data_IF_176849538426
#
_entry.id   IF_176849538426
#
_cell.length_a   1.000
_cell.length_b   1.000
_cell.length_c   1.000
_cell.angle_alpha   90.00
_cell.angle_beta   90.00
_cell.angle_gamma   90.00
#
_symmetry.space_group_name_H-M   'P 1'
#
loop_
_entity.id
_entity.type
_entity.pdbx_description
1 polymer ?
#
# COMPACT_ATOMS: atom_id res chain seq x y z
N UNK A 1 -16.20 43.33 22.04
CA UNK A 1 -16.28 43.88 20.44
C UNK A 1 -15.12 42.43 20.18
N UNK A 2 -14.75 41.30 19.08
CA UNK A 2 -15.72 41.02 18.07
C UNK A 2 -15.32 39.62 17.82
N UNK A 3 -16.28 38.48 17.88
CA UNK A 3 -16.06 37.23 17.67
C UNK A 3 -15.86 36.92 16.15
N UNK A 4 -15.20 36.70 15.55
CA UNK A 4 -15.26 35.82 14.26
C UNK A 4 -15.24 34.23 14.13
N UNK A 5 -16.41 33.78 13.55
CA UNK A 5 -16.58 32.64 13.37
C UNK A 5 -16.29 32.44 11.57
N UNK A 6 -15.44 31.12 11.66
CA UNK A 6 -15.19 30.69 10.21
C UNK A 6 -16.49 29.81 9.98
N UNK A 7 -16.92 29.87 8.75
CA UNK A 7 -17.92 29.20 8.14
C UNK A 7 -16.73 28.58 6.42
N UNK A 8 -17.00 27.15 6.56
CA UNK A 8 -16.24 26.53 5.46
C UNK A 8 -17.17 26.35 4.25
N UNK A 9 -17.21 26.73 3.23
CA UNK A 9 -18.17 26.46 1.73
C UNK A 9 -17.50 25.68 0.91
N UNK A 10 -18.86 24.39 0.81
CA UNK A 10 -18.72 23.25 -0.04
C UNK A 10 -19.53 23.76 -1.63
N UNK A 11 -18.34 24.00 -2.15
CA UNK A 11 -19.02 24.11 -3.51
C UNK A 11 -19.44 22.89 -4.16
N UNK A 12 -21.02 23.23 -4.65
CA UNK A 12 -21.81 22.17 -5.66
C UNK A 12 -21.41 22.28 -6.88
N UNK A 13 -21.29 21.23 -8.14
CA UNK A 13 -21.33 21.67 -9.26
C UNK A 13 -22.35 21.10 -9.80
N UNK A 14 -22.87 21.58 -10.66
CA UNK A 14 -24.35 20.80 -10.79
C UNK A 14 -24.00 20.92 -12.76
N UNK A 15 -24.60 19.77 -13.15
CA UNK A 15 -24.65 19.39 -14.78
C UNK A 15 -25.78 19.64 -15.59
N UNK A 16 -25.83 20.17 -16.31
CA UNK A 16 -27.30 20.85 -17.28
C UNK A 16 -26.97 19.98 -18.37
N UNK A 17 -27.82 19.22 -18.92
CA UNK A 17 -28.34 18.49 -19.95
C UNK A 17 -29.28 19.76 -21.15
N UNK A 18 -28.86 19.59 -22.14
CA UNK A 18 -29.03 19.79 -23.57
C UNK A 18 -29.61 18.87 -24.53
N UNK A 19 -30.81 19.10 -25.19
CA UNK A 19 -31.20 18.26 -26.10
C UNK A 19 -30.77 17.68 -27.25
N UNK A 20 -31.38 16.45 -27.92
CA UNK A 20 -31.16 16.57 -29.03
C UNK A 20 -31.62 17.12 -30.29
N UNK A 21 -31.21 17.86 -31.27
CA UNK A 21 -32.10 18.29 -32.33
C UNK A 21 -31.13 17.50 -33.77
N UNK A 22 -31.99 17.11 -34.33
CA UNK A 22 -31.21 16.53 -35.97
C UNK A 22 -31.07 17.54 -36.76
N UNK A 23 -30.44 17.93 -37.36
CA UNK A 23 -29.01 18.49 -38.38
C UNK A 23 -28.40 17.69 -39.56
N UNK A 24 -29.01 17.82 -40.42
CA UNK A 24 -28.40 17.01 -41.73
C UNK A 24 -27.40 18.19 -41.86
N UNK A 25 -26.09 17.63 -42.23
CA UNK A 25 -25.06 17.97 -42.87
C UNK A 25 -24.48 17.37 -43.72
N UNK A 26 -24.29 17.76 -45.13
CA UNK A 26 -23.54 17.61 -46.49
C UNK A 26 -22.62 17.11 -46.41
N UNK A 27 -22.21 15.80 -47.22
CA UNK A 27 -21.32 15.70 -47.75
C UNK A 27 -20.12 16.39 -48.26
N UNK A 28 -19.11 16.51 -47.74
CA UNK A 28 -17.78 17.24 -48.46
C UNK A 28 -16.76 16.31 -48.81
N UNK A 29 -16.23 15.73 -49.57
CA UNK A 29 -15.27 14.44 -50.23
C UNK A 29 -14.14 15.34 -49.87
N UNK A 30 -12.81 15.52 -48.97
CA UNK A 30 -11.92 15.86 -49.18
C UNK A 30 -10.61 14.20 -48.77
N UNK A 31 -10.54 14.18 -49.99
CA UNK A 31 -8.94 13.19 -49.96
C UNK A 31 -7.94 13.61 -49.71
N UNK A 32 -7.76 13.34 -48.11
CA UNK A 32 -6.65 13.76 -47.87
C UNK A 32 -5.68 12.11 -47.92
N UNK A 33 -4.36 12.47 -48.20
CA UNK A 33 -3.87 10.86 -48.21
C UNK A 33 -2.91 11.26 -47.01
N UNK A 34 -3.38 9.92 -46.24
CA UNK A 34 -2.54 9.31 -45.05
C UNK A 34 -0.75 9.06 -45.39
N UNK A 35 -0.15 9.87 -44.90
CA UNK A 35 1.17 9.50 -44.68
C UNK A 35 1.12 8.89 -43.14
N UNK A 36 1.08 7.02 -43.42
CA UNK A 36 0.98 6.64 -42.09
C UNK A 36 2.97 6.95 -41.72
N UNK A 37 2.50 7.23 -40.39
CA UNK A 37 3.88 7.13 -39.48
C UNK A 37 4.03 6.44 -39.14
N UNK A 38 4.74 5.08 -39.41
CA UNK A 38 4.90 4.14 -38.28
C UNK A 38 5.65 4.49 -36.69
N UNK A 39 4.92 4.51 -35.80
CA UNK A 39 5.38 4.85 -34.67
C UNK A 39 5.51 3.14 -34.74
N UNK A 40 6.86 2.71 -34.49
CA UNK A 40 7.58 1.75 -33.56
C UNK A 40 8.60 2.21 -32.40
N UNK A 41 7.99 1.51 -30.92
CA UNK A 41 8.82 1.52 -30.05
C UNK A 41 9.96 1.84 -30.20
N UNK A 42 10.53 2.89 -30.32
CA UNK A 42 12.06 3.28 -30.41
C UNK A 42 12.87 2.22 -29.14
N UNK A 43 13.79 1.72 -29.49
CA UNK A 43 15.10 1.53 -28.33
C UNK A 43 15.77 2.23 -27.71
N UNK A 44 16.07 2.78 -26.52
CA UNK A 44 16.58 3.59 -25.91
C UNK A 44 18.52 3.84 -26.93
N UNK A 45 18.47 5.35 -27.18
CA UNK A 45 19.59 5.59 -27.60
C UNK A 45 20.50 5.36 -26.37
N UNK A 46 22.29 4.85 -27.31
CA UNK A 46 22.74 4.16 -26.08
C UNK A 46 23.87 5.56 -25.35
N UNK A 47 23.58 6.52 -26.18
CA UNK A 47 24.14 7.88 -25.52
C UNK A 47 23.42 8.43 -24.76
N UNK A 48 21.79 8.38 -23.90
CA UNK A 48 20.90 8.99 -23.18
C UNK A 48 21.16 7.63 -21.79
N UNK A 49 21.55 6.85 -22.21
CA UNK A 49 21.61 5.80 -20.82
C UNK A 49 23.32 6.25 -20.04
N UNK A 50 24.36 6.75 -21.33
CA UNK A 50 25.57 7.43 -20.67
C UNK A 50 25.38 8.77 -19.81
N UNK A 51 24.18 9.32 -20.01
CA UNK A 51 24.14 10.26 -19.02
C UNK A 51 22.89 9.99 -17.75
N UNK A 52 22.75 9.37 -17.91
CA UNK A 52 21.87 9.00 -16.57
C UNK A 52 21.89 9.39 -15.24
N UNK A 53 21.32 9.55 -14.39
CA UNK A 53 21.69 10.29 -13.13
C UNK A 53 21.12 9.57 -11.91
N UNK A 54 21.23 10.25 -10.69
CA UNK A 54 20.51 9.33 -9.38
C UNK A 54 18.83 10.21 -9.26
N UNK A 55 18.46 9.63 -9.31
CA UNK A 55 16.78 9.87 -8.95
C UNK A 55 16.99 10.86 -7.54
N UNK A 56 15.98 11.40 -7.38
CA UNK A 56 16.31 12.61 -5.95
C UNK A 56 15.41 11.53 -5.06
N UNK A 57 16.28 11.63 -3.86
CA UNK A 57 15.82 10.74 -2.36
C UNK A 57 14.93 11.57 -1.67
N UNK A 58 14.54 13.06 -2.49
CA UNK A 58 13.00 13.75 -1.62
C UNK A 58 12.81 14.82 -2.72
N UNK A 59 10.90 14.64 -2.82
CA UNK A 59 10.80 15.53 -3.15
C UNK A 59 10.57 17.55 -2.79
N UNK A 60 11.62 17.29 -1.35
CA UNK A 60 11.64 18.62 -1.11
C UNK A 60 10.35 19.13 -0.24
N UNK A 61 9.30 18.03 0.22
CA UNK A 61 7.94 18.66 1.09
C UNK A 61 8.68 20.25 2.16
N UNK A 62 7.77 21.04 2.05
CA UNK A 62 7.64 21.68 3.54
C UNK A 62 7.65 21.01 4.85
N UNK A 63 6.92 20.19 4.30
CA UNK A 63 6.15 20.11 5.97
C UNK A 63 6.63 18.58 6.44
N UNK A 64 6.96 17.86 5.34
CA UNK A 64 7.71 16.20 5.13
C UNK A 64 9.47 16.69 4.41
N UNK A 65 10.06 16.97 5.02
CA UNK A 65 11.26 16.97 3.83
C UNK A 65 11.71 16.05 3.54
N UNK A 66 11.74 14.92 4.30
CA UNK A 66 12.31 13.25 4.23
C UNK A 66 11.74 12.67 2.74
N UNK A 67 10.57 12.98 2.73
CA UNK A 67 9.50 11.78 1.82
C UNK A 67 9.36 11.88 0.72
N UNK A 68 8.58 10.81 -0.27
CA UNK A 68 8.79 11.41 -1.17
C UNK A 68 9.97 11.03 -2.22
N UNK A 69 10.04 10.59 -3.46
CA UNK A 69 11.32 10.22 -4.46
C UNK A 69 11.19 10.97 -5.82
N UNK A 70 12.54 11.02 -6.46
CA UNK A 70 12.18 11.53 -7.89
C UNK A 70 12.82 11.31 -8.86
N UNK A 71 11.95 11.47 -10.36
CA UNK A 71 12.95 10.83 -11.32
C UNK A 71 11.92 9.36 -11.75
N UNK A 72 11.13 8.73 -10.94
CA UNK A 72 9.83 8.01 -11.17
C UNK A 72 8.97 8.05 -11.24
N UNK A 73 7.55 7.71 -11.69
CA UNK A 73 6.17 7.59 -11.34
C UNK A 73 6.26 6.29 -11.06
N UNK A 74 5.35 6.23 -9.92
CA UNK A 74 4.19 4.61 -9.49
C UNK A 74 2.86 4.67 -9.75
N UNK A 75 2.75 3.76 -10.87
CA UNK A 75 1.43 3.12 -11.84
C UNK A 75 1.29 2.36 -10.78
N UNK A 76 1.64 1.59 -10.15
CA UNK A 76 0.82 -0.01 -9.38
C UNK A 76 1.62 -0.76 -7.99
N UNK A 77 1.05 -0.41 -7.19
CA UNK A 77 1.47 -1.73 -5.89
C UNK A 77 1.05 -3.02 -5.43
N UNK A 78 1.11 -4.05 -5.96
CA UNK A 78 0.71 -5.12 -6.15
C UNK A 78 1.52 -5.74 -4.73
N UNK A 79 0.34 -5.94 -3.77
CA UNK A 79 0.77 -6.06 -2.22
C UNK A 79 0.65 -7.76 -1.34
N UNK A 80 1.32 -8.20 -1.51
CA UNK A 80 1.28 -9.61 -0.81
C UNK A 80 1.75 -9.97 1.16
N UNK A 81 0.69 -9.59 1.91
CA UNK A 81 1.08 -10.07 3.16
C UNK A 81 0.90 -11.58 3.88
N UNK A 82 1.69 -12.21 4.18
CA UNK A 82 1.33 -13.36 5.22
C UNK A 82 1.01 -12.64 6.85
N UNK A 83 0.08 -12.24 7.20
CA UNK A 83 0.07 -11.73 8.40
C UNK A 83 -0.53 -13.02 9.31
N UNK A 84 -0.09 -14.51 9.02
CA UNK A 84 -1.03 -15.53 9.93
C UNK A 84 0.26 -15.59 11.37
N UNK A 85 1.00 -14.85 11.38
CA UNK A 85 1.49 -14.44 12.27
C UNK A 85 1.48 -13.60 13.71
N UNK A 86 1.18 -12.79 12.92
CA UNK A 86 0.22 -11.34 13.39
C UNK A 86 0.31 -11.21 15.01
N UNK A 87 -0.60 -11.99 14.99
CA UNK A 87 -1.46 -12.14 16.79
C UNK A 87 -0.41 -13.11 17.84
N UNK A 88 0.71 -13.64 16.88
CA UNK A 88 1.50 -14.58 18.34
C UNK A 88 2.88 -13.40 18.42
N UNK A 89 3.62 -12.94 17.39
CA UNK A 89 5.02 -12.79 17.55
C UNK A 89 4.90 -10.81 17.02
N UNK A 90 3.56 -10.56 16.34
CA UNK A 90 3.38 -9.41 15.99
C UNK A 90 4.33 -9.12 14.50
N UNK A 91 4.76 -10.48 13.49
CA UNK A 91 5.49 -9.97 12.95
C UNK A 91 4.70 -10.82 11.78
N UNK A 92 5.45 -10.31 10.21
CA UNK A 92 4.57 -10.43 9.10
C UNK A 92 5.79 -10.66 8.03
N UNK A 93 5.36 -11.19 7.12
CA UNK A 93 6.09 -11.64 5.72
C UNK A 93 5.57 -10.93 4.62
N UNK A 94 6.04 -10.19 3.44
CA UNK A 94 5.51 -9.49 2.58
C UNK A 94 6.63 -9.62 1.18
N UNK A 95 5.93 -9.71 0.02
CA UNK A 95 6.28 -9.13 -1.63
C UNK A 95 5.66 -8.21 -1.55
N UNK A 96 5.60 -7.38 -2.58
CA UNK A 96 5.60 -6.20 -3.11
C UNK A 96 6.21 -6.06 -4.32
N UNK A 97 5.24 -6.23 -5.43
CA UNK A 97 5.63 -5.71 -6.50
C UNK A 97 5.13 -4.25 -7.20
N UNK A 98 5.80 -3.95 -7.39
CA UNK A 98 5.91 -2.40 -7.77
C UNK A 98 6.11 -2.05 -9.02
N UNK A 99 5.21 -1.14 -9.81
CA UNK A 99 5.19 -0.90 -11.17
C UNK A 99 5.28 0.52 -11.21
N UNK A 100 6.46 0.94 -12.24
CA UNK A 100 6.79 2.30 -12.22
C UNK A 100 7.44 2.49 -13.87
N UNK A 101 7.28 3.71 -13.84
CA UNK A 101 8.04 4.65 -15.20
C UNK A 101 8.51 5.25 -15.10
N UNK A 102 9.68 5.36 -15.72
CA UNK A 102 10.83 6.54 -15.92
C UNK A 102 11.41 6.84 -17.27
N UNK A 103 11.16 8.39 -16.87
CA UNK A 103 11.06 9.23 -17.58
C UNK A 103 12.54 9.26 -18.41
N UNK A 104 13.32 9.70 -17.56
CA UNK A 104 15.00 10.04 -18.08
C UNK A 104 15.73 9.01 -17.20
N UNK A 105 16.81 8.43 -17.86
CA UNK A 105 17.70 7.83 -17.93
C UNK A 105 18.23 7.30 -16.23
N UNK A 106 18.30 6.43 -14.96
CA UNK A 106 18.49 6.20 -14.03
C UNK A 106 18.80 5.65 -13.61
N UNK A 107 20.60 5.64 -13.35
CA UNK A 107 21.48 4.92 -12.17
C UNK A 107 20.87 4.65 -11.11
N UNK A 108 20.10 5.18 -10.04
CA UNK A 108 19.88 4.97 -8.86
C UNK A 108 18.43 5.23 -8.56
N UNK A 109 17.43 4.63 -7.68
CA UNK A 109 16.30 5.53 -7.38
C UNK A 109 16.20 4.97 -5.89
N UNK A 110 15.19 5.69 -4.94
CA UNK A 110 14.78 5.09 -3.62
C UNK A 110 13.41 4.98 -3.18
N UNK A 111 12.98 4.42 -2.48
CA UNK A 111 11.68 4.44 -1.74
C UNK A 111 11.92 4.64 -0.76
N UNK A 112 10.25 5.21 -0.19
CA UNK A 112 10.45 5.42 1.05
C UNK A 112 10.32 3.92 2.53
N UNK A 113 11.12 3.50 3.15
CA UNK A 113 10.56 2.43 4.01
C UNK A 113 11.40 2.18 5.15
N UNK A 114 10.49 1.79 6.44
CA UNK A 114 11.65 1.52 7.42
C UNK A 114 11.09 0.13 8.20
N UNK A 115 11.84 0.12 8.84
CA UNK A 115 12.08 -1.51 10.20
C UNK A 115 11.71 -2.55 9.75
N UNK A 116 11.68 -3.04 8.48
CA UNK A 116 11.68 -4.47 8.20
C UNK A 116 13.02 -5.38 7.85
N UNK A 117 12.92 -6.09 7.75
CA UNK A 117 14.30 -7.09 6.95
C UNK A 117 14.49 -7.23 5.68
N UNK A 118 14.78 -7.03 4.87
CA UNK A 118 15.10 -7.05 3.51
C UNK A 118 15.34 -8.49 3.22
N UNK A 119 14.88 -9.61 2.25
CA UNK A 119 15.31 -10.89 2.15
C UNK A 119 15.64 -10.46 0.60
N UNK A 120 15.35 -10.32 -0.68
CA UNK A 120 15.38 -10.11 -1.78
C UNK A 120 14.85 -8.55 -2.29
N UNK A 121 15.87 -8.02 -3.29
CA UNK A 121 15.59 -6.71 -4.46
C UNK A 121 15.67 -7.27 -5.69
N UNK A 122 14.52 -7.30 -6.36
CA UNK A 122 14.74 -7.38 -7.80
C UNK A 122 14.12 -6.25 -8.67
N UNK A 123 14.80 -5.96 -9.89
CA UNK A 123 14.64 -5.58 -11.18
C UNK A 123 14.25 -6.02 -11.99
N UNK A 124 12.73 -6.07 -13.07
CA UNK A 124 12.45 -6.47 -14.22
C UNK A 124 12.71 -8.28 -13.99
N UNK A 125 13.55 -9.11 -12.67
CA UNK A 125 13.62 -9.97 -12.38
C UNK A 125 14.76 -10.38 -11.97
N UNK A 126 15.87 -9.38 -12.25
CA UNK A 126 17.33 -9.65 -12.34
C UNK A 126 17.54 -8.90 -10.90
N UNK A 127 18.69 -9.44 -9.96
CA UNK A 127 18.73 -8.71 -8.76
C UNK A 127 19.15 -7.61 -8.87
N UNK A 128 19.35 -6.77 -8.00
CA UNK A 128 19.52 -5.14 -7.97
C UNK A 128 20.40 -5.11 -6.64
N UNK A 129 21.41 -4.80 -6.51
CA UNK A 129 21.88 -3.72 -5.38
C UNK A 129 21.21 -2.80 -4.62
N UNK A 130 20.92 -3.13 -3.16
CA UNK A 130 20.32 -1.80 -2.15
C UNK A 130 20.56 -1.72 -1.11
N UNK A 131 20.58 -0.25 -1.07
CA UNK A 131 21.54 0.09 0.51
C UNK A 131 19.71 0.59 1.53
N UNK A 132 20.40 0.76 3.15
CA UNK A 132 19.61 1.31 3.33
C UNK A 132 20.15 2.91 4.02
N UNK A 133 19.67 4.20 3.96
CA UNK A 133 19.54 5.10 4.94
C UNK A 133 18.82 5.87 4.74
N UNK A 134 18.89 6.13 6.07
CA UNK A 134 17.75 7.46 6.94
C UNK A 134 15.98 6.13 6.35
N UNK A 135 15.17 6.74 6.47
CA UNK A 135 13.73 6.28 5.97
C UNK A 135 13.89 5.30 4.32
N UNK A 136 15.08 5.37 4.23
CA UNK A 136 14.97 5.11 2.48
C UNK A 136 15.83 3.58 2.30
N UNK A 137 15.05 3.38 1.27
CA UNK A 137 15.38 1.95 0.03
C UNK A 137 15.96 2.33 -0.80
N UNK A 138 17.07 2.66 -0.97
CA UNK A 138 17.80 3.32 -2.17
C UNK A 138 18.48 1.90 -3.29
N UNK A 139 18.02 2.04 -4.61
CA UNK A 139 18.06 0.72 -5.33
C UNK A 139 19.38 1.35 -6.30
N UNK A 140 20.12 0.04 -7.10
CA UNK A 140 20.93 0.35 -7.72
C UNK A 140 21.15 -0.83 -8.95
N UNK A 141 20.13 -0.19 -9.69
CA UNK A 141 19.92 -1.07 -11.05
C UNK A 141 21.09 -2.18 -11.54
N UNK A 142 21.42 -3.31 -12.34
CA UNK A 142 22.49 -3.19 -12.89
C UNK A 142 23.09 -2.73 -13.76
N UNK A 143 22.25 -1.79 -14.80
CA UNK A 143 22.24 -1.15 -15.96
C UNK A 143 21.44 0.48 -15.54
N UNK A 144 21.90 1.45 -16.16
CA UNK A 144 20.52 2.02 -16.12
C UNK A 144 19.33 2.05 -16.56
N UNK A 145 18.50 2.46 -15.74
CA UNK A 145 16.55 2.23 -16.90
C UNK A 145 16.40 3.50 -16.46
N UNK A 146 15.15 3.10 -17.94
CA UNK A 146 14.14 4.40 -18.58
C UNK A 146 12.81 3.21 -18.95
N UNK A 147 11.91 3.88 -19.01
CA UNK A 147 11.08 3.41 -20.04
C UNK A 147 10.44 2.50 -17.90
N UNK A 148 9.27 1.58 -18.32
CA UNK A 148 8.62 0.95 -17.63
C UNK A 148 9.09 -0.25 -17.02
N UNK A 149 9.40 -0.27 -15.82
CA UNK A 149 9.76 -1.08 -14.82
C UNK A 149 9.09 -2.06 -13.32
N UNK A 150 9.21 -3.53 -13.56
CA UNK A 150 8.79 -4.11 -11.96
C UNK A 150 10.15 -4.26 -11.19
N UNK A 151 9.54 -3.22 -10.18
CA UNK A 151 10.35 -3.52 -8.84
C UNK A 151 9.51 -4.32 -8.09
N UNK A 152 10.45 -5.66 -7.09
CA UNK A 152 10.11 -6.78 -6.56
C UNK A 152 11.10 -6.54 -5.12
N UNK A 153 10.25 -6.59 -4.33
CA UNK A 153 10.99 -6.51 -2.40
C UNK A 153 10.10 -7.32 -1.83
N UNK A 154 11.14 -8.49 -1.60
CA UNK A 154 10.72 -9.92 -0.60
C UNK A 154 11.18 -9.19 1.55
N UNK A 155 10.45 -9.05 1.83
CA UNK A 155 10.64 -8.31 3.44
C UNK A 155 10.06 -9.28 4.23
N UNK A 156 10.60 -9.38 5.77
CA UNK A 156 9.83 -9.93 6.98
C UNK A 156 10.29 -8.95 8.11
N UNK A 157 9.73 -9.52 9.30
CA UNK A 157 9.65 -8.43 10.70
C UNK A 157 8.19 -7.88 11.41
N UNK A 158 8.80 -7.57 12.61
CA UNK A 158 7.75 -6.84 13.40
C UNK A 158 7.40 -5.26 12.69
N UNK A 159 6.33 -4.89 12.21
CA UNK A 159 6.42 -3.51 11.12
C UNK A 159 6.59 -2.51 12.91
N UNK A 160 7.15 -1.38 12.51
CA UNK A 160 7.43 -0.40 13.34
C UNK A 160 6.84 1.19 12.64
N UNK A 161 6.06 1.72 14.14
CA UNK A 161 5.16 2.83 13.78
C UNK A 161 6.48 3.85 13.08
N UNK A 162 6.30 4.72 12.34
CA UNK A 162 7.01 5.92 12.78
C UNK A 162 6.37 7.26 13.55
N UNK A 163 7.20 7.87 14.20
CA UNK A 163 7.44 9.28 13.95
C UNK A 163 6.58 10.38 13.44
N UNK A 164 5.44 10.66 13.15
CA UNK A 164 4.82 12.29 13.09
C UNK A 164 5.48 13.25 12.28
N UNK A 165 6.19 13.71 11.43
CA UNK A 165 7.25 14.86 11.39
C UNK A 165 6.30 16.22 11.34
N UNK A 166 4.99 16.16 11.35
CA UNK A 166 4.11 17.38 10.97
C UNK A 166 3.58 17.94 12.49
N UNK A 167 3.12 16.45 13.50
CA UNK A 167 2.65 16.68 14.51
C UNK A 167 3.10 15.71 15.69
N UNK A 168 2.96 15.74 17.04
CA UNK A 168 2.94 14.86 18.01
C UNK A 168 2.53 13.60 17.94
N UNK A 169 3.23 12.49 17.65
CA UNK A 169 2.46 11.03 17.31
C UNK A 169 3.06 10.01 17.11
N UNK A 170 2.44 8.99 16.46
CA UNK A 170 3.30 7.93 15.69
C UNK A 170 1.92 7.47 14.55
N UNK A 171 2.63 7.14 13.65
CA UNK A 171 1.74 6.50 12.15
C UNK A 171 2.06 5.22 11.36
N UNK A 172 1.63 4.97 10.32
CA UNK A 172 1.80 3.46 10.41
C UNK A 172 1.21 2.58 10.62
N UNK A 173 1.70 1.09 10.85
CA UNK A 173 0.91 -0.19 11.43
C UNK A 173 0.69 -0.33 12.81
N UNK A 174 -0.43 0.19 12.90
CA UNK A 174 -0.62 0.36 14.89
C UNK A 174 -1.27 -1.13 15.29
N UNK A 175 -0.64 -1.37 16.39
CA UNK A 175 -1.45 -2.40 17.06
C UNK A 175 -1.98 -2.10 18.09
N UNK A 176 -3.91 -2.95 18.22
CA UNK A 176 -4.59 -2.68 19.67
C UNK A 176 -5.07 -3.95 20.01
N UNK A 177 -6.18 -3.81 20.78
CA UNK A 177 -6.65 -4.96 21.25
C UNK A 177 -7.32 -5.97 20.54
N UNK A 178 -7.58 -4.90 19.52
CA UNK A 178 -8.80 -6.06 18.69
C UNK A 178 -7.95 -6.69 17.39
N UNK A 179 -6.85 -6.39 16.84
CA UNK A 179 -5.94 -6.32 15.95
C UNK A 179 -4.89 -5.32 15.22
N UNK A 180 -4.45 -5.42 14.26
CA UNK A 180 -4.09 -4.07 13.69
C UNK A 180 -4.77 -3.47 12.75
N UNK A 181 -4.01 -2.41 12.48
CA UNK A 181 -4.46 -1.46 11.60
C UNK A 181 -3.56 -0.36 11.15
N UNK A 182 -3.53 -0.05 9.90
CA UNK A 182 -2.66 1.11 9.13
C UNK A 182 -3.54 2.39 9.26
N UNK A 183 -2.45 3.08 9.60
CA UNK A 183 -2.74 5.08 9.67
C UNK A 183 -1.82 5.52 9.16
N UNK A 184 -2.03 5.46 7.93
CA UNK A 184 -1.20 6.12 6.97
C UNK A 184 -0.72 7.67 7.01
N UNK A 185 -1.73 8.50 7.14
CA UNK A 185 -1.78 10.23 6.98
C UNK A 185 -1.03 10.90 8.05
N UNK A 186 -0.32 11.67 7.63
CA UNK A 186 -0.26 12.39 5.78
C UNK A 186 1.20 11.44 5.24
N UNK A 187 2.07 10.71 5.97
CA UNK A 187 3.76 9.30 5.69
C UNK A 187 3.90 8.09 6.07
N UNK A 188 2.82 7.90 6.55
CA UNK A 188 2.75 6.59 7.60
C UNK A 188 2.86 5.02 6.94
N UNK A 189 2.82 5.66 5.22
CA UNK A 189 2.44 3.24 4.71
C UNK A 189 3.97 3.40 4.46
N UNK A 190 4.90 3.89 4.50
CA UNK A 190 6.95 3.50 4.28
C UNK A 190 6.66 2.49 6.10
N UNK A 191 6.06 2.91 6.99
CA UNK A 191 6.11 1.79 7.72
C UNK A 191 5.30 0.36 7.46
N UNK A 192 4.62 0.10 6.45
CA UNK A 192 4.32 -1.26 5.97
C UNK A 192 5.21 -1.22 4.65
N UNK A 193 5.00 -0.59 3.83
CA UNK A 193 5.93 -1.36 2.50
C UNK A 193 6.89 -0.19 1.71
N UNK A 194 7.80 -0.69 1.25
CA UNK A 194 8.25 0.30 0.67
C UNK A 194 7.65 1.42 -0.48
N UNK A 195 7.68 2.80 -0.64
CA UNK A 195 6.64 3.23 -0.99
C UNK A 195 7.58 4.65 -1.83
N UNK A 196 6.07 5.67 -2.75
CA UNK A 196 6.70 6.66 -2.54
C UNK A 196 5.98 7.68 -1.80
N UNK A 197 6.15 8.03 -0.57
CA UNK A 197 5.26 8.36 0.24
C UNK A 197 4.97 9.81 0.42
N UNK A 198 4.18 10.03 -0.72
CA UNK A 198 4.19 11.33 -1.36
C UNK A 198 2.76 11.48 -2.15
N UNK A 199 1.76 12.76 -1.42
CA UNK A 199 0.25 12.83 -2.48
C UNK A 199 0.20 13.49 -3.35
N UNK A 200 1.69 14.02 -4.21
CA UNK A 200 2.00 13.84 -5.73
C UNK A 200 1.98 12.45 -6.98
N UNK A 201 2.31 11.59 -5.79
CA UNK A 201 2.65 10.04 -6.74
C UNK A 201 1.51 9.18 -6.47
N UNK A 202 -0.11 9.38 -6.87
CA UNK A 202 -0.99 8.66 -6.52
C UNK A 202 -1.18 7.19 -7.47
N UNK A 203 -0.90 6.13 -6.94
CA UNK A 203 -0.74 5.03 -7.81
C UNK A 203 -1.95 4.00 -6.88
N UNK A 204 -2.72 3.08 -7.97
CA UNK A 204 -3.68 1.75 -7.90
C UNK A 204 -2.82 0.67 -7.23
N UNK A 205 -3.76 0.03 -6.43
CA UNK A 205 -3.03 -1.17 -5.32
C UNK A 205 -4.19 -2.02 -5.73
N UNK A 206 -3.44 -3.21 -5.39
CA UNK A 206 -3.58 -4.62 -5.59
C UNK A 206 -2.75 -5.51 -4.09
N UNK A 207 -4.10 -6.44 -3.12
CA UNK A 207 -3.86 -6.90 -1.76
C UNK A 207 -4.23 -8.32 -2.00
N UNK A 208 -3.08 -9.12 -1.62
CA UNK A 208 -3.50 -10.23 -1.24
C UNK A 208 -2.78 -10.53 0.35
N UNK A 209 -3.83 -10.77 1.16
CA UNK A 209 -3.49 -10.86 2.83
C UNK A 209 -3.51 -12.39 2.73
N UNK A 210 -3.25 -12.75 3.45
CA UNK A 210 -2.97 -14.28 4.01
C UNK A 210 -2.93 -14.07 5.83
N UNK A 211 -4.26 -14.57 6.53
CA UNK A 211 -4.11 -14.72 7.80
C UNK A 211 -4.74 -16.09 8.92
N UNK A 212 -4.66 -15.80 9.72
CA UNK A 212 -5.15 -17.30 10.57
C UNK A 212 -6.78 -17.72 10.42
N UNK A 213 -7.38 -18.50 10.01
CA UNK A 213 -9.10 -18.38 10.19
C UNK A 213 -9.59 -18.52 11.38
N UNK A 214 -10.53 -17.10 10.95
CA UNK A 214 -11.50 -16.55 11.97
C UNK A 214 -10.84 -15.37 12.04
N UNK A 215 -9.60 -14.62 11.70
CA UNK A 215 -9.60 -13.34 11.25
C UNK A 215 -10.35 -13.12 10.34
N UNK A 216 -10.90 -11.36 10.71
CA UNK A 216 -10.87 -10.53 9.47
C UNK A 216 -10.12 -10.15 8.76
N UNK A 217 -9.75 -9.51 7.60
CA UNK A 217 -9.66 -8.71 7.11
C UNK A 217 -10.09 -7.80 6.19
N UNK A 218 -9.51 -6.83 6.06
CA UNK A 218 -10.67 -5.05 5.42
C UNK A 218 -9.61 -4.15 4.93
N UNK A 219 -9.83 -4.38 3.67
CA UNK A 219 -8.31 -3.35 3.17
C UNK A 219 -9.59 -2.20 2.05
N UNK A 220 -8.44 -0.94 1.60
CA UNK A 220 -8.96 -0.11 0.69
C UNK A 220 -9.55 -1.45 -0.33
N UNK A 221 -10.34 -0.75 -1.66
CA UNK A 221 -11.15 -1.52 -2.82
C UNK A 221 -11.85 -2.38 -2.85
N UNK A 222 -12.47 -3.29 -4.03
CA UNK A 222 -13.27 -4.24 -3.94
C UNK A 222 -12.54 -5.54 -3.62
N UNK A 223 -13.35 -6.17 -2.77
CA UNK A 223 -12.81 -8.19 -3.01
C UNK A 223 -13.47 -8.09 -3.96
N UNK A 224 -12.61 -9.33 -4.39
CA UNK A 224 -13.51 -10.50 -5.24
C UNK A 224 -13.39 -11.91 -4.60
N UNK A 225 -13.71 -12.74 -4.52
CA UNK A 225 -15.39 -13.34 -3.84
C UNK A 225 -15.25 -12.43 -2.26
N UNK A 226 -16.45 -12.66 -1.84
CA UNK A 226 -16.83 -11.92 -0.47
C UNK A 226 -16.40 -12.49 0.46
N UNK A 227 -16.11 -14.08 0.40
CA UNK A 227 -15.32 -15.15 1.22
C UNK A 227 -13.85 -15.19 0.88
N UNK A 228 -12.89 -15.57 2.11
CA UNK A 228 -11.62 -15.64 1.95
C UNK A 228 -11.37 -17.05 1.64
N UNK A 229 -10.30 -17.21 0.55
CA UNK A 229 -10.03 -19.15 -0.05
C UNK A 229 -9.17 -19.31 1.07
N UNK A 230 -9.54 -20.63 1.33
CA UNK A 230 -8.12 -21.87 1.94
C UNK A 230 -6.99 -21.48 1.35
N UNK A 231 -5.84 -21.50 1.96
CA UNK A 231 -5.00 -21.83 1.73
C UNK A 231 -3.74 -20.39 1.23
N UNK A 232 -2.69 -20.60 1.29
CA UNK A 232 -1.66 -19.50 1.14
C UNK A 232 0.04 -19.79 0.84
N UNK A 233 0.31 -19.67 -0.66
CA UNK A 233 1.81 -20.44 -0.69
C UNK A 233 2.94 -19.43 0.09
N UNK A 234 3.65 -19.45 1.56
CA UNK A 234 4.18 -19.33 2.42
C UNK A 234 5.13 -18.45 1.71
N UNK A 235 5.28 -17.11 1.83
CA UNK A 235 6.82 -16.54 1.76
C UNK A 235 8.21 -17.23 1.73
N UNK A 236 9.26 -17.64 1.35
CA UNK A 236 9.98 -17.96 1.64
C UNK A 236 10.88 -17.00 2.48
N UNK A 237 10.52 -17.05 3.96
CA UNK A 237 10.92 -16.06 5.09
C UNK A 237 12.49 -16.96 5.12
N UNK A 238 13.61 -16.53 4.58
CA UNK A 238 14.54 -16.98 5.12
C UNK A 238 15.05 -16.84 6.41
N UNK A 239 14.62 -17.07 7.55
CA UNK A 239 15.05 -17.21 9.20
C UNK A 239 16.52 -16.84 9.43
N UNK A 240 16.68 -15.38 9.11
CA UNK A 240 18.14 -14.88 9.20
C UNK A 240 17.86 -14.56 11.20
N UNK A 241 18.68 -15.62 12.04
CA UNK A 241 18.67 -15.65 13.42
C UNK A 241 18.86 -13.93 14.00
N UNK A 242 17.35 -13.95 14.55
CA UNK A 242 17.27 -12.58 15.70
C UNK A 242 18.45 -12.71 16.90
N UNK A 243 19.49 -12.22 16.49
CA UNK A 243 20.52 -12.04 17.48
C UNK A 243 21.35 -10.96 17.08
N UNK A 244 21.07 -9.72 17.38
CA UNK A 244 22.16 -9.28 18.96
C UNK A 244 20.92 -8.11 19.15
N UNK A 245 20.26 -7.62 20.40
CA UNK A 245 20.23 -6.47 20.78
C UNK A 245 20.87 -6.79 22.47
N UNK A 246 21.87 -5.72 22.86
CA UNK A 246 22.71 -6.47 24.15
C UNK A 246 21.28 -6.04 25.83
N UNK A 247 21.19 -7.66 25.80
CA UNK A 247 20.75 -7.13 27.87
C UNK A 247 21.45 -8.41 28.24
N UNK A 248 22.55 -8.43 29.39
CA UNK A 248 22.98 -8.87 30.11
C UNK A 248 22.11 -10.47 30.21
N UNK A 249 22.52 -11.46 30.01
CA UNK A 249 22.01 -12.58 30.00
C UNK A 249 22.45 -13.29 31.74
N UNK A 250 21.65 -13.80 32.52
CA UNK A 250 22.05 -14.83 33.42
C UNK A 250 22.13 -16.23 32.61
N UNK A 251 23.60 -16.94 33.64
CA UNK A 251 23.90 -18.08 32.65
C UNK A 251 23.42 -19.27 32.20
N UNK A 252 23.38 -19.62 31.57
CA UNK A 252 23.10 -20.90 30.58
C UNK A 252 22.97 -22.61 30.90
N UNK A 253 22.69 -22.51 32.42
CA UNK A 253 23.30 -24.20 32.29
C UNK A 253 21.88 -24.67 33.52
N UNK A 254 20.90 -24.40 32.76
CA UNK A 254 19.85 -25.20 33.53
C UNK A 254 18.24 -25.14 32.34
N UNK A 255 18.79 -25.77 31.09
CA UNK A 255 17.33 -26.29 30.72
C UNK A 255 17.12 -27.38 31.10
N UNK A 256 16.24 -28.03 31.55
CA UNK A 256 15.15 -29.63 31.23
C UNK A 256 15.22 -30.19 30.02
N UNK A 257 16.10 -31.08 29.54
CA UNK A 257 16.13 -31.76 27.89
C UNK A 257 13.97 -32.65 28.24
N UNK A 258 13.46 -32.45 29.48
CA UNK A 258 12.05 -32.63 29.13
C UNK A 258 11.04 -31.73 28.34
N UNK A 259 11.69 -30.85 28.37
CA UNK A 259 10.25 -30.15 27.21
C UNK A 259 10.32 -30.26 25.69
N UNK A 260 9.03 -30.55 25.61
CA UNK A 260 8.97 -31.03 24.34
C UNK A 260 8.84 -29.79 23.56
N UNK A 261 9.79 -29.74 21.92
CA UNK A 261 9.83 -28.97 21.15
C UNK A 261 8.35 -29.18 20.86
N UNK A 262 7.89 -27.56 20.48
CA UNK A 262 6.20 -27.71 20.55
C UNK A 262 6.60 -28.45 18.81
N UNK A 263 4.99 -29.44 18.72
CA UNK A 263 4.88 -29.73 17.96
C UNK A 263 4.84 -29.52 16.61
N UNK A 264 5.08 -29.76 14.98
CA UNK A 264 4.70 -28.51 14.30
C UNK A 264 3.40 -28.16 14.47
N UNK A 265 2.76 -27.00 14.63
CA UNK A 265 1.42 -26.91 14.76
C UNK A 265 0.93 -26.96 13.41
N UNK A 266 -0.44 -27.91 13.26
CA UNK A 266 -1.29 -27.61 12.42
C UNK A 266 -1.61 -26.11 12.29
N UNK A 267 -1.12 -25.44 11.11
CA UNK A 267 -1.55 -24.33 10.71
C UNK A 267 -2.73 -24.08 10.54
N UNK A 268 -3.37 -23.37 11.68
CA UNK A 268 -4.93 -23.10 11.44
C UNK A 268 -4.79 -22.80 10.23
N UNK A 269 -6.26 -23.70 9.34
CA UNK A 269 -5.79 -23.13 8.33
C UNK A 269 -5.96 -21.89 7.52
N UNK A 270 -4.58 -21.47 7.19
CA UNK A 270 -4.47 -20.14 6.27
C UNK A 270 -5.71 -19.49 5.51
N UNK A 271 -6.25 -18.77 5.59
CA UNK A 271 -7.30 -17.81 4.92
C UNK A 271 -6.72 -16.74 4.15
N UNK A 272 -6.80 -16.76 2.67
CA UNK A 272 -6.76 -15.90 2.34
C UNK A 272 -7.35 -14.34 1.66
N UNK A 273 -7.32 -13.23 1.90
CA UNK A 273 -8.73 -12.23 1.21
C UNK A 273 -7.54 -11.63 -0.18
N UNK A 274 -8.58 -11.09 -1.03
CA UNK A 274 -7.75 -10.15 -2.23
C UNK A 274 -8.39 -9.40 -2.44
N UNK A 275 -8.25 -8.43 -2.82
CA UNK A 275 -9.21 -6.51 -3.50
C UNK A 275 -8.31 -5.56 -4.10
N UNK A 276 -8.99 -5.66 -5.24
CA UNK A 276 -8.32 -4.02 -5.57
C UNK A 276 -8.77 -2.79 -5.58
N UNK A 277 -7.44 -1.86 -5.81
CA UNK A 277 -8.43 -0.49 -5.69
C UNK A 277 -7.92 0.00 -7.22
N UNK A 278 -8.41 -0.02 -8.03
CA UNK A 278 -8.37 0.51 -9.46
C UNK A 278 -7.97 1.68 -9.81
N UNK A 279 -8.67 3.05 -8.60
CA UNK A 279 -8.28 4.47 -8.82
C UNK A 279 -7.09 4.60 -8.82
N UNK A 280 -6.18 5.26 -8.81
CA UNK A 280 -5.34 6.37 -8.26
C UNK A 280 -5.31 6.78 -7.35
N UNK A 281 -4.55 6.51 -5.90
CA UNK A 281 -4.80 7.39 -4.56
C UNK A 281 -3.67 7.71 -4.20
N UNK A 282 -3.54 8.63 -3.42
CA UNK A 282 -2.06 9.10 -2.48
C UNK A 282 -2.19 7.85 -1.49
N UNK A 283 -0.44 7.50 -1.47
CA UNK A 283 -0.25 6.33 -0.09
C UNK A 283 -1.09 6.42 0.96
N UNK A 284 -1.51 7.73 1.76
CA UNK A 284 -2.11 7.70 2.86
C UNK A 284 -3.38 7.54 2.80
N UNK A 285 -4.13 6.99 1.69
CA UNK A 285 -5.75 6.96 1.60
C UNK A 285 -5.88 5.37 1.33
N UNK A 286 -4.50 4.77 1.49
CA UNK A 286 -4.37 2.95 1.40
C UNK A 286 -5.14 2.93 3.77
N UNK A 287 -6.20 1.63 3.20
CA UNK A 287 -6.69 1.97 4.73
C UNK A 287 -6.15 -0.38 4.36
N UNK A 288 -5.68 -0.53 5.87
CA UNK A 288 -5.43 -2.09 5.70
C UNK A 288 -6.10 -2.42 7.28
N UNK A 289 -6.48 -3.42 7.78
CA UNK A 289 -7.04 -3.77 9.27
C UNK A 289 -7.37 -5.24 9.34
N UNK A 290 -6.56 -5.69 10.17
CA UNK A 290 -6.05 -7.25 9.92
C UNK A 290 -6.85 -7.65 11.74
N UNK A 291 -7.65 -8.51 12.24
CA UNK A 291 -8.61 -8.52 13.29
C UNK A 291 -9.58 -9.16 13.98
N UNK A 292 -9.64 -9.70 15.07
CA UNK A 292 -11.14 -9.62 15.59
C UNK A 292 -12.11 -9.01 15.42
N UNK A 293 -12.72 -8.45 13.82
CA UNK A 293 -13.63 -7.98 13.68
C UNK A 293 -14.75 -8.32 13.55
N UNK A 294 -15.95 -7.87 13.27
CA UNK A 294 -17.43 -8.39 12.84
C UNK A 294 -17.72 -7.00 11.88
N UNK A 295 -18.04 -7.74 10.19
CA UNK A 295 -18.49 -6.93 9.33
C UNK A 295 -20.38 -7.00 9.77
N UNK A 296 -20.77 -5.66 9.93
CA UNK A 296 -22.21 -5.38 10.01
C UNK A 296 -21.68 -4.81 9.03
N UNK A 297 -23.06 -4.96 8.19
CA UNK A 297 -23.62 -4.92 6.47
C UNK A 297 -24.92 -3.97 6.28
N UNK A 298 -24.61 -2.97 5.68
CA UNK A 298 -25.91 -2.06 5.56
C UNK A 298 -26.15 -1.54 3.93
N UNK A 299 -27.16 -0.81 3.15
CA UNK A 299 -26.87 -0.14 2.31
C UNK A 299 -28.05 1.05 2.38
N UNK A 300 -26.75 2.05 1.74
CA UNK A 300 -27.61 3.67 1.10
C UNK A 300 -28.31 3.36 0.08
N UNK A 301 -29.43 3.92 0.04
CA UNK A 301 -30.55 3.94 -1.61
C UNK A 301 -29.93 5.90 -1.98
N UNK A 302 -28.95 5.64 -2.69
CA UNK A 302 -28.60 6.99 -3.54
C UNK A 302 -29.86 7.43 -4.52
N UNK A 303 -30.77 6.24 -4.95
CA UNK A 303 -31.90 7.04 -5.93
C UNK A 303 -31.48 6.05 -7.16
N UNK A 304 -30.73 6.62 -7.87
CA UNK A 304 -30.08 5.67 -9.37
C UNK A 304 -28.84 4.61 -9.02
N UNK A 305 -28.45 4.60 -7.29
CA UNK A 305 -27.65 3.30 -7.41
C UNK A 305 -27.82 2.90 -5.43
N UNK A 306 -27.57 1.41 -5.39
CA UNK A 306 -27.40 1.27 -3.84
C UNK A 306 -26.27 0.87 -3.86
N UNK A 307 -25.69 1.84 -2.52
CA UNK A 307 -24.19 1.95 -2.24
C UNK A 307 -24.19 1.07 -0.66
N UNK A 308 -23.28 -0.22 -1.03
CA UNK A 308 -23.50 -1.38 -0.12
C UNK A 308 -22.19 -0.75 1.46
N UNK A 309 -22.27 -0.67 2.31
CA UNK A 309 -21.47 -0.12 3.33
C UNK A 309 -21.44 -1.33 4.53
N UNK A 310 -19.99 -1.43 4.18
CA UNK A 310 -19.25 -2.67 5.30
C UNK A 310 -18.61 -1.91 6.60
N UNK A 311 -19.30 -2.15 7.85
CA UNK A 311 -18.41 -1.26 8.37
C UNK A 311 -17.74 -2.98 9.14
N UNK A 312 -16.58 -2.60 9.60
CA UNK A 312 -15.44 -3.72 10.06
C UNK A 312 -15.20 -2.84 12.13
N UNK A 313 -16.26 -3.52 12.53
CA UNK A 313 -16.35 -3.24 14.12
C UNK A 313 -15.04 -4.30 14.83
N UNK A 314 -14.68 -3.80 16.12
CA UNK A 314 -14.23 -4.78 16.96
C UNK A 314 -15.26 -5.68 17.45
N UNK A 315 -15.24 -7.26 17.70
CA UNK A 315 -15.77 -7.94 18.44
C UNK A 315 -16.35 -7.76 19.77
N UNK A 316 -15.44 -6.70 20.31
CA UNK A 316 -15.66 -6.91 21.47
C UNK A 316 -15.98 -5.25 22.15
N UNK A 317 -16.80 -4.60 20.76
CA UNK A 317 -17.48 -3.30 20.93
C UNK A 317 -18.29 -2.75 21.51
N UNK A 318 -17.97 -2.26 23.13
CA UNK A 318 -19.50 -1.44 23.98
C UNK A 318 -20.56 -1.20 23.24
N UNK A 319 -21.77 -1.57 23.78
CA UNK A 319 -23.12 -1.45 22.99
C UNK A 319 -23.48 0.17 22.54
N UNK A 320 -23.15 0.76 23.67
CA UNK A 320 -23.02 2.52 23.42
C UNK A 320 -22.14 2.95 22.21
N UNK A 321 -21.67 2.28 21.50
CA UNK A 321 -21.03 2.55 20.18
C UNK A 321 -21.26 2.22 19.11
N UNK A 322 -21.95 0.83 19.19
CA UNK A 322 -22.94 0.52 18.12
C UNK A 322 -24.04 1.06 17.53
N UNK A 323 -24.73 1.84 18.44
CA UNK A 323 -25.49 2.84 18.06
C UNK A 323 -24.99 3.69 17.29
N UNK A 324 -23.57 4.13 17.09
CA UNK A 324 -22.75 5.45 16.38
C UNK A 324 -22.76 4.88 14.49
N UNK A 325 -23.37 3.15 14.61
CA UNK A 325 -23.36 2.69 13.38
C UNK A 325 -24.62 3.28 12.58
N UNK A 326 -25.79 3.43 13.37
CA UNK A 326 -27.33 3.59 12.64
C UNK A 326 -27.38 5.14 12.08
N UNK A 327 -25.79 6.22 12.21
CA UNK A 327 -26.23 7.52 11.68
C UNK A 327 -25.61 7.24 10.58
N UNK A 328 -25.09 6.02 9.52
CA UNK A 328 -23.79 6.24 8.61
C UNK A 328 -24.97 6.44 7.38
N UNK A 329 -26.11 6.15 7.18
CA UNK A 329 -27.23 6.76 6.38
C UNK A 329 -26.94 8.23 6.22
N UNK A 330 -27.09 8.73 7.36
CA UNK A 330 -27.00 10.61 7.44
C UNK A 330 -25.48 10.90 7.33
N UNK A 331 -24.73 10.40 7.10
CA UNK A 331 -23.09 10.76 7.08
C UNK A 331 -22.45 10.35 5.40
N UNK A 332 -23.61 9.36 4.51
CA UNK A 332 -23.29 9.09 3.59
C UNK A 332 -24.38 10.07 1.58
N UNK A 333 -25.32 10.56 2.92
CA UNK A 333 -26.73 11.55 2.11
C UNK A 333 -26.58 13.27 2.01
#
# INVERSE_FOLDING_TARGET
>A
MRRFRLTAAASLLVLSGCSSGAGVIERVDTTAAETETSNAPETPNASALAAATDGARTLGDPVLPGHGNGGYDVTHYDLTIDATEIAVSGALAARIDIALSVAEPLRSFSLDFVGFEIASVTLDGEPARHERSDAKLIIEPNEPIVGEHRLTVDYSGVPTPVNDESAPGTLGWMSGTSGTYLVAEPGGLMALIPCNDHPSDPASFSFTIAAVAGTTVATSGVTTPDSPTPGFTALDATTTDARTHDHTTPDPTTLDPTTPEPAPRDAASAMTWSSNLTSAVPTYAVQIAIGEYDVVRSEVDLGERTLPIRHVVPRRMPDELRDTLSITDAQVR
#
